data_IF_883512451464
#
_entry.id   IF_883512451464
#
_cell.length_a   1.000
_cell.length_b   1.000
_cell.length_c   1.000
_cell.angle_alpha   90.00
_cell.angle_beta   90.00
_cell.angle_gamma   90.00
#
_symmetry.space_group_name_H-M   'P 1'
#
loop_
_entity.id
_entity.type
_entity.pdbx_description
1 polymer ?
#
# COMPACT_ATOMS: atom_id res chain seq x y z
N UNK A 1 3.42 -20.37 15.73
CA UNK A 1 3.27 -19.08 16.00
C UNK A 1 3.01 -18.10 15.10
N UNK A 2 2.93 -16.53 15.88
CA UNK A 2 2.35 -15.51 14.65
C UNK A 2 3.98 -14.82 14.42
N UNK A 3 4.25 -14.29 13.09
CA UNK A 3 5.16 -13.67 12.47
C UNK A 3 4.54 -12.47 12.34
N UNK A 4 5.58 -11.33 12.88
CA UNK A 4 5.61 -9.80 13.24
C UNK A 4 5.71 -9.30 11.79
N UNK A 5 4.97 -8.65 10.83
CA UNK A 5 5.26 -7.77 10.11
C UNK A 5 5.39 -6.33 10.72
N UNK A 6 6.73 -5.78 10.47
CA UNK A 6 6.61 -4.56 10.99
C UNK A 6 7.36 -3.44 10.23
N UNK A 7 7.75 -4.23 8.73
CA UNK A 7 8.12 -3.41 7.12
C UNK A 7 9.61 -3.77 7.22
N UNK A 8 10.58 -4.01 8.03
CA UNK A 8 11.78 -4.05 8.13
C UNK A 8 12.73 -5.68 8.56
N UNK A 9 12.44 -5.93 9.06
CA UNK A 9 13.02 -7.22 10.15
C UNK A 9 12.58 -8.51 9.37
N UNK A 10 12.04 -8.75 8.63
CA UNK A 10 11.45 -9.78 7.90
C UNK A 10 12.55 -10.67 7.16
N UNK A 11 13.29 -12.35 7.78
CA UNK A 11 13.43 -13.10 7.02
C UNK A 11 13.50 -13.98 6.61
N UNK A 12 14.34 -14.38 5.54
CA UNK A 12 14.14 -15.54 4.11
C UNK A 12 13.37 -17.07 5.68
N UNK A 13 13.87 -17.11 6.39
CA UNK A 13 13.24 -18.47 7.58
C UNK A 13 12.00 -17.82 7.68
N UNK A 14 11.64 -17.00 8.25
CA UNK A 14 10.30 -16.16 8.59
C UNK A 14 8.87 -16.23 7.21
N UNK A 15 9.49 -16.23 6.10
CA UNK A 15 8.84 -15.94 4.88
C UNK A 15 8.55 -17.71 4.67
N UNK A 16 9.50 -19.10 4.91
CA UNK A 16 9.51 -19.82 4.78
C UNK A 16 8.39 -20.73 5.82
N UNK A 17 8.30 -20.81 6.92
CA UNK A 17 7.51 -20.64 7.91
C UNK A 17 6.19 -20.11 7.74
N UNK A 18 5.84 -18.45 6.86
CA UNK A 18 4.58 -18.40 6.63
C UNK A 18 4.12 -19.54 4.97
N UNK A 19 4.98 -19.03 4.42
CA UNK A 19 4.30 -19.68 2.64
C UNK A 19 3.86 -21.20 2.62
N UNK A 20 5.32 -21.83 3.62
CA UNK A 20 5.17 -23.41 3.74
C UNK A 20 4.76 -24.03 4.89
N UNK A 21 4.37 -23.19 6.28
CA UNK A 21 4.21 -23.91 7.26
C UNK A 21 3.15 -23.44 7.53
N UNK A 22 2.26 -22.54 6.97
CA UNK A 22 1.18 -21.70 7.23
C UNK A 22 1.07 -21.21 8.37
N UNK A 23 2.05 -20.26 9.12
CA UNK A 23 2.46 -20.32 10.21
C UNK A 23 1.15 -18.42 10.34
N UNK A 24 0.64 -18.30 11.47
CA UNK A 24 -0.04 -17.05 11.14
C UNK A 24 0.43 -15.73 11.10
N UNK A 25 0.46 -13.91 10.20
CA UNK A 25 1.09 -13.11 10.74
C UNK A 25 0.20 -12.50 11.27
N UNK A 26 1.01 -11.24 11.69
CA UNK A 26 0.29 -10.15 12.08
C UNK A 26 1.08 -8.93 12.14
N UNK A 27 0.18 -8.17 11.40
CA UNK A 27 0.66 -6.14 11.35
C UNK A 27 0.93 -6.01 12.61
N UNK A 28 2.26 -5.34 12.86
CA UNK A 28 2.57 -4.75 14.35
C UNK A 28 1.49 -3.43 14.14
N UNK A 29 1.77 -2.58 15.74
CA UNK A 29 0.94 -1.68 15.77
C UNK A 29 1.83 -0.60 15.02
N UNK A 30 3.22 -0.26 15.57
CA UNK A 30 3.98 0.51 14.66
C UNK A 30 3.86 0.57 13.63
N UNK A 31 3.85 -0.85 12.28
CA UNK A 31 3.45 -0.09 11.07
C UNK A 31 2.18 0.01 11.36
N UNK A 32 0.94 -0.58 11.31
CA UNK A 32 -0.50 0.35 11.50
C UNK A 32 0.01 1.69 11.40
N UNK A 33 0.25 2.58 11.86
CA UNK A 33 0.45 3.61 12.52
C UNK A 33 1.20 4.41 11.55
N UNK A 34 2.40 3.67 10.67
CA UNK A 34 2.95 3.89 9.32
C UNK A 34 2.10 3.92 8.53
N UNK A 35 1.32 3.43 8.23
CA UNK A 35 0.09 2.87 6.86
C UNK A 35 -0.77 3.83 7.37
N UNK A 36 -1.26 4.22 7.97
CA UNK A 36 -2.43 5.14 8.08
C UNK A 36 -1.79 6.49 8.39
N UNK A 37 -0.36 7.02 8.56
CA UNK A 37 -0.44 7.92 8.52
C UNK A 37 0.11 8.44 6.84
N UNK A 38 0.39 7.45 6.32
CA UNK A 38 1.08 7.17 4.68
C UNK A 38 -0.07 7.81 4.07
N UNK A 39 -1.70 6.84 4.23
CA UNK A 39 -2.37 7.32 3.66
C UNK A 39 -3.26 8.72 4.02
N UNK A 40 -3.08 9.17 5.39
CA UNK A 40 -4.03 10.38 5.29
C UNK A 40 -3.34 11.16 4.58
N UNK A 41 -1.76 11.11 4.36
CA UNK A 41 -1.23 12.06 3.36
C UNK A 41 -1.25 12.25 1.92
N UNK A 42 -1.70 10.63 1.64
CA UNK A 42 -2.25 10.44 0.32
C UNK A 42 -3.52 10.93 -0.26
N UNK A 43 -4.39 11.05 0.80
CA UNK A 43 -5.40 11.65 0.98
C UNK A 43 -5.63 13.08 0.33
N UNK A 44 -4.93 13.70 1.42
CA UNK A 44 -4.88 15.62 1.13
C UNK A 44 -3.98 15.66 0.19
N UNK A 45 -3.58 15.11 -0.33
CA UNK A 45 -2.91 15.38 -1.94
C UNK A 45 -4.33 15.29 -2.55
N UNK A 46 -4.55 13.86 -3.06
CA UNK A 46 -6.02 13.81 -3.49
C UNK A 46 -6.63 14.56 -4.03
N UNK A 47 -7.47 15.33 -2.57
CA UNK A 47 -7.95 16.35 -2.08
C UNK A 47 -7.82 18.04 -2.58
N UNK A 48 -6.04 18.26 -3.07
CA UNK A 48 -5.70 19.23 -3.61
C UNK A 48 -5.36 18.69 -5.04
N UNK A 49 -5.77 17.81 -5.58
CA UNK A 49 -5.68 17.52 -6.65
C UNK A 49 -4.48 17.43 -7.59
N UNK A 50 -3.67 17.11 -6.41
CA UNK A 50 -2.17 17.09 -6.67
C UNK A 50 -1.62 15.85 -7.53
N UNK A 51 -0.87 15.90 -8.58
CA UNK A 51 -0.85 14.98 -10.05
C UNK A 51 0.31 14.25 -9.18
N UNK A 52 0.03 12.51 -9.13
CA UNK A 52 0.42 11.76 -8.55
C UNK A 52 0.18 10.28 -9.38
N UNK A 53 1.73 9.55 -9.82
CA UNK A 53 1.78 8.76 -10.33
C UNK A 53 1.11 7.65 -9.70
N UNK A 54 -0.32 7.00 -10.56
CA UNK A 54 -0.60 5.78 -10.26
C UNK A 54 -1.60 5.83 -9.27
N UNK A 55 -2.07 7.20 -8.82
CA UNK A 55 -3.13 7.49 -7.88
C UNK A 55 -4.01 8.36 -8.29
N UNK A 56 -3.67 9.18 -8.96
CA UNK A 56 -4.39 10.89 -9.31
C UNK A 56 -3.62 10.69 -11.15
N UNK A 57 -3.20 9.83 -11.78
CA UNK A 57 -2.66 9.52 -13.18
C UNK A 57 -2.61 8.16 -13.51
N UNK A 58 -2.95 7.77 -14.56
CA UNK A 58 -2.71 6.37 -15.30
C UNK A 58 -1.40 5.87 -14.92
N UNK A 59 -0.54 4.54 -15.18
CA UNK A 59 0.31 4.50 -15.26
C UNK A 59 0.61 3.81 -16.40
N UNK A 60 2.00 3.50 -16.89
CA UNK A 60 3.12 3.55 -17.90
C UNK A 60 2.58 5.01 -18.90
N UNK A 61 2.13 4.09 -20.33
CA UNK A 61 1.89 4.64 -21.40
C UNK A 61 0.24 5.85 -20.52
N UNK A 62 -0.56 5.93 -20.50
CA UNK A 62 -0.93 6.46 -19.34
C UNK A 62 -0.93 7.79 -17.88
N UNK A 63 0.55 7.29 -17.94
CA UNK A 63 0.82 8.42 -17.25
C UNK A 63 0.88 9.55 -17.26
N UNK A 64 0.31 10.32 -18.27
CA UNK A 64 0.29 11.88 -18.73
C UNK A 64 -1.47 11.84 -18.60
N UNK A 65 -2.30 11.19 -18.26
CA UNK A 65 -3.42 11.49 -18.02
C UNK A 65 -4.01 11.19 -16.82
N UNK A 66 -4.68 12.19 -16.60
CA UNK A 66 -4.98 12.63 -14.96
C UNK A 66 -6.60 12.15 -14.79
N UNK A 67 -6.72 11.79 -13.60
CA UNK A 67 -7.99 10.56 -13.38
C UNK A 67 -8.72 11.36 -12.40
N UNK A 68 -9.77 11.85 -12.30
CA UNK A 68 -10.71 12.19 -11.92
C UNK A 68 -11.46 11.45 -11.05
N UNK A 69 -11.52 11.15 -9.79
CA UNK A 69 -12.62 10.36 -8.91
C UNK A 69 -13.21 9.11 -8.88
N UNK A 70 -14.19 9.64 -9.97
CA UNK A 70 -14.78 8.22 -10.10
C UNK A 70 -14.00 7.14 -11.22
N UNK A 71 -13.09 7.80 -12.20
CA UNK A 71 -12.29 7.26 -12.82
C UNK A 71 -11.10 6.74 -12.02
N UNK A 72 -10.70 6.97 -10.54
CA UNK A 72 -9.71 6.04 -10.28
C UNK A 72 -10.21 4.73 -9.21
N UNK A 73 -11.46 4.26 -9.09
CA UNK A 73 -12.04 3.28 -8.85
C UNK A 73 -12.34 2.13 -9.61
N UNK A 74 -12.31 2.81 -10.61
CA UNK A 74 -12.57 2.24 -11.66
C UNK A 74 -11.34 1.34 -12.29
N UNK A 75 -10.18 2.15 -12.31
CA UNK A 75 -8.61 2.29 -12.63
C UNK A 75 -8.04 1.11 -11.90
N UNK A 76 -8.66 0.72 -10.42
CA UNK A 76 -7.93 0.02 -9.26
C UNK A 76 -8.76 -0.99 -8.83
N UNK A 77 -10.18 -1.29 -9.84
CA UNK A 77 -10.54 -2.76 -9.63
C UNK A 77 -9.71 -3.61 -10.56
#
# INVERSE_FOLDING_TARGET
MTVDLDGESLTIDRLVDVARSKENVKVTDGAWKRIENSRKMLEEKIDAHETMYGVTTGIGEFSEVTLTPQPIKKFQK
#
